data_IF_054341476053
#
_entry.id   IF_054341476053
#
_cell.length_a   1.000
_cell.length_b   1.000
_cell.length_c   1.000
_cell.angle_alpha   90.00
_cell.angle_beta   90.00
_cell.angle_gamma   90.00
#
_symmetry.space_group_name_H-M   'P 1'
#
loop_
_entity.id
_entity.type
_entity.pdbx_description
1 polymer ?
#
# COMPACT_ATOMS: atom_id res chain seq x y z
N UNK A 1 21.83 18.72 -26.56
CA UNK A 1 21.13 18.60 -25.09
C UNK A 1 20.15 18.20 -25.66
N UNK A 2 18.90 16.98 -25.93
CA UNK A 2 17.56 16.83 -25.97
C UNK A 2 16.91 17.48 -24.66
N UNK A 3 16.09 18.39 -25.11
CA UNK A 3 14.56 18.85 -23.99
C UNK A 3 14.07 17.48 -24.25
N UNK A 4 13.14 16.82 -23.61
CA UNK A 4 12.24 16.49 -23.82
C UNK A 4 10.91 16.92 -22.72
N UNK A 5 10.29 17.60 -23.60
CA UNK A 5 9.12 18.39 -23.01
C UNK A 5 7.95 16.89 -22.89
N UNK A 6 7.02 16.97 -22.14
CA UNK A 6 6.17 15.99 -21.96
C UNK A 6 4.96 17.40 -21.13
N UNK A 7 3.84 16.98 -22.64
CA UNK A 7 2.89 17.77 -22.26
C UNK A 7 1.38 16.80 -21.41
N UNK A 8 1.16 17.39 -20.47
CA UNK A 8 0.21 16.36 -19.54
C UNK A 8 -1.20 16.82 -20.70
N UNK A 9 -2.50 15.99 -21.08
CA UNK A 9 -3.32 16.27 -21.52
C UNK A 9 -4.44 16.64 -20.41
N UNK A 10 -4.74 17.77 -20.44
CA UNK A 10 -5.92 17.95 -19.68
C UNK A 10 -7.41 17.68 -20.26
N UNK A 11 -8.01 16.23 -19.92
CA UNK A 11 -9.22 15.65 -20.18
C UNK A 11 -10.11 15.92 -19.13
N UNK A 12 -10.14 16.49 -17.82
CA UNK A 12 -11.72 16.59 -17.35
C UNK A 12 -12.62 16.00 -17.83
N UNK A 13 -12.63 14.84 -17.63
CA UNK A 13 -14.35 14.14 -17.85
C UNK A 13 -14.18 12.91 -16.26
N UNK A 14 -14.80 13.87 -15.15
CA UNK A 14 -15.51 13.59 -14.09
C UNK A 14 -16.31 12.41 -14.34
N UNK A 15 -16.23 11.20 -14.56
CA UNK A 15 -16.82 9.71 -14.34
C UNK A 15 -17.18 9.64 -12.97
N UNK A 16 -18.61 10.20 -12.41
CA UNK A 16 -18.69 9.57 -11.65
C UNK A 16 -19.05 8.02 -11.07
N UNK A 17 -18.67 7.05 -10.59
CA UNK A 17 -18.54 5.48 -10.28
C UNK A 17 -19.81 5.29 -9.52
N UNK A 18 -20.78 5.88 -10.24
CA UNK A 18 -22.31 5.29 -10.11
C UNK A 18 -22.44 3.62 -10.33
N UNK A 19 -21.41 2.68 -10.56
CA UNK A 19 -21.38 1.66 -10.54
C UNK A 19 -21.40 0.79 -9.27
N UNK A 20 -22.25 0.47 -8.77
CA UNK A 20 -22.38 -0.30 -7.45
C UNK A 20 -21.82 -1.72 -7.44
N UNK A 21 -20.35 -1.12 -6.82
CA UNK A 21 -19.22 -1.88 -6.69
C UNK A 21 -19.79 -3.52 -5.94
N UNK A 22 -20.00 -4.61 -6.94
CA UNK A 22 -20.14 -5.71 -6.62
C UNK A 22 -18.91 -6.14 -6.13
N UNK A 23 -18.81 -6.48 -4.49
CA UNK A 23 -18.13 -6.79 -3.88
C UNK A 23 -17.91 -8.73 -3.97
N UNK A 24 -17.64 -9.60 -5.02
CA UNK A 24 -17.40 -11.24 -4.90
C UNK A 24 -16.80 -11.95 -3.94
N UNK A 25 -16.25 -10.96 -3.36
CA UNK A 25 -15.38 -11.68 -2.13
C UNK A 25 -16.27 -11.77 -1.02
N UNK A 26 -16.37 -12.72 0.08
CA UNK A 26 -16.80 -12.72 1.04
C UNK A 26 -15.83 -11.54 2.36
N UNK A 27 -15.62 -10.11 1.98
CA UNK A 27 -14.79 -9.52 2.42
C UNK A 27 -15.30 -9.43 3.79
N UNK A 28 -16.11 -9.85 4.45
CA UNK A 28 -16.83 -9.89 5.76
C UNK A 28 -16.02 -10.53 6.83
N UNK A 29 -15.02 -11.44 6.83
CA UNK A 29 -14.45 -11.85 7.44
C UNK A 29 -13.03 -12.13 7.35
N UNK A 30 -12.18 -10.48 7.10
CA UNK A 30 -10.98 -10.46 7.69
C UNK A 30 -10.42 -11.02 8.77
N UNK A 31 -9.24 -12.22 9.12
CA UNK A 31 -8.37 -12.32 10.24
C UNK A 31 -7.89 -11.37 10.94
N UNK A 32 -8.36 -11.24 12.03
CA UNK A 32 -7.48 -10.03 13.25
C UNK A 32 -6.46 -10.98 13.71
N UNK A 33 -5.28 -10.97 14.42
CA UNK A 33 -4.17 -11.40 14.61
C UNK A 33 -3.77 -10.77 15.89
N UNK A 34 -3.20 -11.42 16.72
CA UNK A 34 -2.62 -11.57 18.43
C UNK A 34 -1.73 -11.81 18.62
N UNK A 35 -0.61 -11.20 19.09
CA UNK A 35 0.60 -11.66 19.74
C UNK A 35 0.62 -12.63 21.14
N UNK A 36 0.79 -14.02 20.83
CA UNK A 36 1.25 -14.45 22.03
C UNK A 36 2.15 -14.23 23.41
N UNK A 37 3.12 -14.03 22.88
CA UNK A 37 4.28 -13.04 23.30
C UNK A 37 4.09 -12.11 23.55
N UNK A 38 5.07 -10.90 24.53
CA UNK A 38 4.80 -9.87 24.16
C UNK A 38 6.53 -9.26 24.34
N UNK A 39 7.29 -10.12 24.48
CA UNK A 39 8.67 -10.08 23.97
C UNK A 39 8.88 -11.35 22.79
N UNK A 40 10.18 -11.19 21.36
CA UNK A 40 9.95 -11.85 20.77
C UNK A 40 10.62 -12.85 21.14
N UNK A 41 10.64 -14.30 20.91
CA UNK A 41 11.26 -15.71 20.53
C UNK A 41 12.22 -15.49 19.75
N UNK A 42 13.23 -15.59 19.53
CA UNK A 42 14.55 -16.19 18.34
C UNK A 42 14.08 -17.41 18.04
N UNK A 43 13.28 -17.30 16.75
CA UNK A 43 13.70 -18.63 16.08
C UNK A 43 14.71 -18.99 14.99
N UNK A 44 15.00 -20.08 15.16
CA UNK A 44 16.17 -20.51 13.83
C UNK A 44 15.19 -20.95 12.46
N UNK A 45 15.51 -20.40 11.63
CA UNK A 45 15.17 -20.48 10.09
C UNK A 45 15.95 -21.11 9.22
N UNK A 46 16.47 -22.31 8.87
CA UNK A 46 17.53 -22.83 8.09
C UNK A 46 17.00 -22.59 6.54
N UNK A 47 17.84 -22.00 5.26
CA UNK A 47 17.43 -21.91 4.29
C UNK A 47 18.79 -22.76 3.49
N UNK A 48 18.26 -23.80 3.00
CA UNK A 48 19.35 -24.85 2.06
C UNK A 48 19.49 -23.95 0.85
N UNK A 49 21.11 -23.18 1.12
CA UNK A 49 21.67 -22.60 -0.48
C UNK A 49 21.54 -23.50 -1.50
N UNK A 50 21.42 -23.16 -2.95
CA UNK A 50 22.05 -24.15 -4.08
C UNK A 50 23.10 -24.69 -4.05
N UNK A 51 23.86 -24.03 -3.23
CA UNK A 51 25.73 -24.02 -3.66
C UNK A 51 25.70 -25.71 -2.49
N UNK A 52 26.29 -26.41 -2.89
CA UNK A 52 27.07 -27.34 -1.79
C UNK A 52 27.19 -27.19 -0.29
N UNK A 53 26.10 -27.43 0.36
CA UNK A 53 25.99 -28.38 1.90
C UNK A 53 26.11 -26.83 2.59
N UNK A 54 25.81 -25.37 2.01
CA UNK A 54 25.65 -24.42 2.52
C UNK A 54 24.52 -23.94 3.17
N UNK A 55 24.40 -23.82 4.24
CA UNK A 55 22.77 -23.35 4.55
C UNK A 55 22.89 -21.57 5.18
N UNK A 56 22.31 -20.99 4.99
CA UNK A 56 21.50 -20.08 5.49
C UNK A 56 20.99 -19.70 6.80
N UNK A 57 21.41 -19.95 8.01
CA UNK A 57 20.80 -19.83 9.27
C UNK A 57 20.51 -18.18 9.44
N UNK A 58 18.73 -18.12 9.14
CA UNK A 58 18.52 -16.97 10.04
C UNK A 58 17.89 -16.94 11.46
N UNK A 59 17.80 -15.89 12.07
CA UNK A 59 17.69 -15.44 13.42
C UNK A 59 16.58 -14.57 13.17
N UNK A 60 15.19 -15.27 13.23
CA UNK A 60 14.07 -14.37 13.55
C UNK A 60 13.57 -14.11 14.53
N UNK A 61 13.08 -13.09 15.04
CA UNK A 61 12.41 -12.87 16.46
C UNK A 61 10.68 -12.86 15.71
N UNK A 62 10.55 -13.22 16.73
CA UNK A 62 9.11 -14.56 16.78
C UNK A 62 7.97 -14.15 17.58
N UNK A 63 6.74 -13.13 17.52
CA UNK A 63 6.01 -13.07 18.66
C UNK A 63 5.08 -14.03 18.63
N UNK A 64 4.67 -15.57 18.12
CA UNK A 64 3.96 -16.33 17.69
C UNK A 64 2.70 -15.78 17.67
N UNK A 65 2.26 -14.88 16.73
CA UNK A 65 1.15 -14.55 15.98
C UNK A 65 0.27 -15.58 15.90
N UNK A 66 -1.29 -15.42 16.04
CA UNK A 66 -2.15 -16.18 15.45
C UNK A 66 -3.33 -15.16 15.20
N UNK A 67 -3.86 -16.09 14.21
CA UNK A 67 -5.29 -15.69 13.93
C UNK A 67 -6.54 -15.83 15.08
N UNK A 68 -7.26 -14.65 15.24
CA UNK A 68 -8.29 -15.13 16.33
C UNK A 68 -9.50 -14.92 15.33
N UNK A 69 -10.74 -15.67 15.74
CA UNK A 69 -11.96 -15.55 15.25
C UNK A 69 -12.62 -14.48 14.75
N UNK A 70 -13.25 -14.28 13.23
CA UNK A 70 -13.78 -13.57 12.41
C UNK A 70 -14.10 -11.45 12.93
N UNK A 71 -13.19 -11.24 12.68
CA UNK A 71 -13.39 -9.81 12.71
C UNK A 71 -14.77 -9.01 12.13
N UNK A 72 -15.39 -8.25 13.25
CA UNK A 72 -16.82 -7.76 11.95
C UNK A 72 -16.42 -7.09 10.71
N UNK A 73 -17.17 -6.49 9.73
CA UNK A 73 -16.94 -6.10 8.94
C UNK A 73 -16.48 -5.01 8.93
N UNK A 74 -15.06 -5.17 8.22
CA UNK A 74 -14.45 -3.72 8.62
C UNK A 74 -14.13 -2.48 7.34
N UNK A 75 -14.03 -1.04 7.54
CA UNK A 75 -14.52 -0.17 6.36
C UNK A 75 -13.21 -0.27 5.83
N UNK A 76 -12.20 -0.80 6.61
CA UNK A 76 -10.82 -0.69 5.75
C UNK A 76 -10.36 -0.91 4.58
N UNK A 77 -11.05 -2.29 3.83
CA UNK A 77 -10.94 -2.96 2.64
C UNK A 77 -11.93 -1.99 1.49
N UNK A 78 -12.90 -1.63 2.57
CA UNK A 78 -13.43 -0.35 1.14
C UNK A 78 -13.40 0.26 1.00
N UNK A 79 -12.82 1.28 2.44
CA UNK A 79 -11.47 2.21 1.72
C UNK A 79 -10.41 2.18 1.00
N UNK A 80 -9.86 1.11 1.40
CA UNK A 80 -8.32 0.72 0.59
C UNK A 80 -8.76 0.46 -0.68
N UNK A 81 -9.93 0.24 -1.07
CA UNK A 81 -10.17 -0.85 -2.40
C UNK A 81 -10.32 0.68 -3.28
N UNK A 82 -11.58 1.55 -2.60
CA UNK A 82 -11.77 2.71 -3.29
C UNK A 82 -10.65 3.53 -3.56
N UNK A 83 -9.34 3.76 -2.56
CA UNK A 83 -8.19 4.16 -2.69
C UNK A 83 -7.29 3.68 -3.72
N UNK A 84 -7.16 2.71 -3.98
CA UNK A 84 -6.52 1.94 -4.67
C UNK A 84 -7.28 1.92 -6.32
N UNK A 85 -8.32 1.89 -6.69
CA UNK A 85 -9.12 1.35 -7.92
C UNK A 85 -8.85 3.34 -8.58
N UNK A 86 -8.83 4.34 -7.18
CA UNK A 86 -8.19 5.82 -7.49
C UNK A 86 -7.09 6.00 -7.93
N UNK A 87 -6.09 5.51 -7.35
CA UNK A 87 -4.13 5.62 -7.93
C UNK A 87 -3.55 4.84 -8.75
N UNK A 88 -4.89 3.54 -9.02
CA UNK A 88 -4.37 2.64 -10.43
C UNK A 88 -5.01 2.46 -10.96
N UNK A 89 -5.62 3.71 -11.80
CA UNK A 89 -6.78 3.56 -12.96
C UNK A 89 -6.60 3.17 -13.51
N UNK A 90 -5.19 2.70 -14.25
CA UNK A 90 -5.65 1.68 -15.57
C UNK A 90 -4.71 0.63 -15.51
N UNK A 91 -4.87 0.04 -14.08
CA UNK A 91 -4.26 -1.55 -13.91
C UNK A 91 -5.55 -2.76 -13.44
N UNK A 92 -6.80 -1.79 -13.42
CA UNK A 92 -8.01 -2.98 -12.65
C UNK A 92 -8.05 -4.23 -14.25
N UNK A 93 -7.62 -5.06 -13.56
CA UNK A 93 -7.42 -6.47 -14.11
C UNK A 93 -9.02 -7.21 -14.01
N UNK A 94 -8.69 -8.24 -13.95
CA UNK A 94 -9.98 -9.31 -13.40
C UNK A 94 -10.67 -8.02 -12.13
N UNK A 95 -11.30 -7.82 -11.56
CA UNK A 95 -12.26 -7.38 -10.69
C UNK A 95 -11.82 -8.15 -9.38
N UNK A 96 -12.09 -9.77 -9.86
CA UNK A 96 -11.39 -10.66 -8.58
C UNK A 96 -10.16 -10.21 -8.11
N UNK A 97 -9.19 -10.67 -9.06
CA UNK A 97 -7.82 -10.29 -8.59
C UNK A 97 -7.21 -9.00 -8.34
N UNK A 98 -8.19 -7.78 -8.41
CA UNK A 98 -8.17 -6.47 -7.79
C UNK A 98 -8.65 -6.52 -6.26
N UNK A 99 -9.82 -6.89 -5.88
CA UNK A 99 -10.01 -7.25 -4.81
C UNK A 99 -9.36 -8.42 -3.90
N UNK A 100 -9.35 -9.83 -4.27
CA UNK A 100 -7.84 -10.49 -3.36
C UNK A 100 -6.32 -9.52 -3.40
N UNK A 101 -5.78 -8.90 -4.30
CA UNK A 101 -5.05 -8.39 -3.81
C UNK A 101 -5.22 -7.10 -2.56
N UNK A 102 -6.59 -6.40 -2.37
CA UNK A 102 -6.88 -5.29 -1.48
C UNK A 102 -6.79 -6.21 -0.59
N UNK A 103 -7.46 -7.31 -0.40
CA UNK A 103 -7.34 -8.15 1.08
C UNK A 103 -6.15 -8.61 1.05
N UNK A 104 -5.26 -9.10 0.35
CA UNK A 104 -4.32 -9.45 0.81
C UNK A 104 -3.11 -8.45 1.52
N UNK A 105 -3.53 -7.06 0.69
CA UNK A 105 -2.24 -6.33 1.62
C UNK A 105 -3.30 -5.55 2.99
N UNK A 106 -4.51 -5.36 2.68
CA UNK A 106 -5.24 -5.29 4.06
C UNK A 106 -5.00 -6.00 5.38
N UNK A 107 -4.44 -7.50 5.12
CA UNK A 107 -4.30 -8.62 6.04
C UNK A 107 -2.75 -8.61 6.37
N UNK A 108 -1.88 -8.39 5.56
CA UNK A 108 -0.57 -8.04 5.92
C UNK A 108 -0.44 -6.86 6.71
N UNK A 109 -0.85 -5.42 6.60
CA UNK A 109 -1.23 -4.42 7.97
C UNK A 109 -1.51 -5.50 9.62
N UNK A 110 -2.90 -5.72 9.04
CA UNK A 110 -2.99 -6.68 10.42
C UNK A 110 -2.41 -8.01 11.46
N UNK A 111 -1.42 -8.58 9.88
CA UNK A 111 -0.38 -9.23 10.32
C UNK A 111 1.00 -8.46 11.31
N UNK A 112 1.44 -7.33 10.74
CA UNK A 112 2.33 -7.21 11.24
C UNK A 112 2.29 -6.25 12.04
N UNK A 113 0.70 -5.56 12.17
CA UNK A 113 0.54 -4.59 12.86
C UNK A 113 -0.76 -5.53 14.25
N UNK A 114 -0.54 -6.30 14.50
CA UNK A 114 -1.78 -6.86 14.98
C UNK A 114 -2.12 -6.18 16.40
N UNK A 115 -1.36 -5.24 17.20
CA UNK A 115 -1.75 -4.34 18.16
C UNK A 115 -2.39 -3.20 17.67
N UNK A 116 -2.28 -2.70 16.29
CA UNK A 116 -3.26 -1.62 16.33
C UNK A 116 -4.59 -2.15 15.40
N UNK A 117 -5.93 -1.60 16.72
CA UNK A 117 -7.41 -1.96 16.43
C UNK A 117 -7.87 -0.93 15.94
N UNK A 118 -7.49 0.72 15.65
CA UNK A 118 -8.29 1.66 15.38
C UNK A 118 -8.58 1.67 13.65
N UNK A 119 -9.60 1.38 13.37
CA UNK A 119 -9.62 1.18 11.42
C UNK A 119 -9.15 2.47 10.76
N UNK A 120 -8.90 3.45 11.61
CA UNK A 120 -8.63 4.82 10.87
C UNK A 120 -7.25 4.89 11.12
N UNK A 121 -6.51 4.57 11.89
CA UNK A 121 -4.97 4.25 11.47
C UNK A 121 -4.73 3.03 10.52
N UNK A 122 -5.53 2.34 10.62
CA UNK A 122 -5.15 0.80 9.40
C UNK A 122 -5.48 1.34 7.84
N UNK A 123 -6.34 2.32 7.51
CA UNK A 123 -6.76 2.82 6.51
C UNK A 123 -5.31 3.70 6.14
N UNK A 124 -5.07 4.46 7.42
CA UNK A 124 -3.98 5.33 6.87
C UNK A 124 -2.37 4.31 6.23
N UNK A 125 -2.23 3.76 6.95
CA UNK A 125 -1.80 1.96 6.57
C UNK A 125 -1.46 1.24 5.23
N UNK A 126 -2.74 0.54 5.29
CA UNK A 126 -3.13 0.64 3.92
C UNK A 126 -2.76 1.55 2.84
N UNK A 127 -3.32 2.32 2.74
CA UNK A 127 -3.48 3.73 1.63
C UNK A 127 -1.71 4.03 1.73
N UNK A 128 -0.90 4.05 2.97
CA UNK A 128 0.37 4.23 2.70
C UNK A 128 1.17 3.14 1.63
N UNK A 129 1.10 2.02 2.54
CA UNK A 129 1.57 0.83 1.83
C UNK A 129 1.09 0.76 0.35
N UNK A 130 0.09 0.79 -0.24
CA UNK A 130 -0.29 1.15 -1.49
C UNK A 130 0.41 2.12 -2.29
N UNK A 131 0.57 3.10 -1.93
CA UNK A 131 1.05 4.43 -2.23
C UNK A 131 2.73 4.38 -2.54
N UNK A 132 3.45 3.16 -1.20
CA UNK A 132 4.50 2.94 -1.96
C UNK A 132 5.29 1.65 -2.32
N UNK A 133 4.29 1.05 -2.55
CA UNK A 133 4.68 -0.05 -3.47
C UNK A 133 4.19 0.22 -4.88
N UNK A 134 3.00 1.48 -5.60
CA UNK A 134 3.13 2.26 -6.46
C UNK A 134 4.26 2.87 -6.94
N UNK A 135 4.78 3.44 -6.22
CA UNK A 135 5.99 4.28 -6.28
C UNK A 135 7.22 3.19 -6.57
N UNK A 136 7.23 1.92 -5.81
CA UNK A 136 8.24 1.20 -6.30
C UNK A 136 8.06 0.53 -7.91
N UNK A 137 7.04 0.14 -7.92
CA UNK A 137 6.81 -0.34 -9.14
C UNK A 137 6.83 0.68 -10.39
N UNK A 138 6.98 2.39 -10.08
CA UNK A 138 6.77 3.18 -11.03
C UNK A 138 9.06 3.19 -10.79
N UNK A 139 9.83 3.44 -10.28
CA UNK A 139 10.80 3.43 -9.69
C UNK A 139 11.53 2.31 -10.77
N UNK A 140 11.02 1.08 -10.68
CA UNK A 140 11.05 -0.04 -11.31
C UNK A 140 11.25 -0.24 -12.76
N UNK A 141 10.30 0.67 -13.20
CA UNK A 141 10.45 0.84 -14.57
C UNK A 141 10.96 1.55 -15.08
N UNK A 142 11.59 2.37 -14.10
CA UNK A 142 12.39 3.74 -14.73
C UNK A 142 13.88 3.20 -14.91
N UNK A 143 14.36 3.86 -16.13
CA UNK A 143 16.28 3.65 -15.78
C UNK A 143 16.55 3.81 -14.65
N UNK A 144 17.79 3.46 -13.91
CA UNK A 144 18.40 3.75 -12.83
C UNK A 144 19.24 5.04 -12.55
N UNK A 145 19.46 5.93 -13.73
CA UNK A 145 19.92 7.39 -13.10
C UNK A 145 18.76 7.95 -13.23
N UNK A 146 17.49 7.58 -13.99
CA UNK A 146 16.05 8.76 -14.02
C UNK A 146 15.55 8.22 -12.51
N UNK A 147 15.17 7.17 -12.03
CA UNK A 147 15.02 6.37 -10.70
C UNK A 147 14.92 7.16 -9.48
N UNK A 148 16.77 7.35 -9.88
CA UNK A 148 17.56 8.07 -8.90
C UNK A 148 17.16 9.73 -8.26
N UNK A 149 16.70 10.57 -9.73
CA UNK A 149 16.29 11.78 -9.25
C UNK A 149 15.26 11.95 -9.16
N UNK A 150 13.94 10.69 -9.62
CA UNK A 150 12.81 10.83 -8.96
C UNK A 150 12.72 10.62 -7.78
N UNK A 151 13.63 9.68 -6.85
CA UNK A 151 13.41 9.24 -5.63
C UNK A 151 14.19 10.66 -4.84
N UNK A 152 15.03 11.13 -5.05
CA UNK A 152 15.65 12.10 -4.46
C UNK A 152 14.74 13.20 -4.57
N UNK A 153 14.05 13.76 -5.25
CA UNK A 153 13.48 14.86 -5.36
C UNK A 153 12.09 14.44 -4.51
N UNK A 154 11.26 13.01 -4.41
CA UNK A 154 10.19 12.85 -3.66
C UNK A 154 10.70 12.41 -2.48
N UNK A 155 12.11 12.28 -1.58
CA UNK A 155 12.50 12.55 -0.51
C UNK A 155 12.30 13.71 -0.21
N UNK A 156 12.47 15.18 -0.91
CA UNK A 156 13.11 16.55 -0.49
C UNK A 156 11.34 16.77 -0.31
N UNK A 157 10.78 16.41 -1.52
CA UNK A 157 9.01 16.92 -1.19
C UNK A 157 8.89 16.48 0.62
N UNK A 158 8.86 15.40 0.82
CA UNK A 158 8.37 14.74 1.80
C UNK A 158 9.24 15.46 3.42
N UNK A 159 10.37 15.69 3.00
CA UNK A 159 11.05 16.20 4.07
C UNK A 159 10.46 18.10 4.18
N UNK A 160 9.53 18.31 3.47
CA UNK A 160 9.46 19.94 2.83
C UNK A 160 10.59 21.12 2.84
N UNK A 161 11.13 20.38 2.16
CA UNK A 161 12.62 21.12 1.45
C UNK A 161 12.44 21.07 0.11
N UNK A 162 11.48 22.19 -0.23
CA UNK A 162 11.83 22.42 -1.48
C UNK A 162 12.96 22.96 -2.12
N UNK A 163 13.40 21.88 -3.26
CA UNK A 163 13.86 22.85 -3.73
C UNK A 163 14.12 24.19 -4.56
N UNK A 164 14.05 25.56 -4.30
CA UNK A 164 13.71 26.63 -4.44
C UNK A 164 12.84 26.75 -6.28
N UNK A 165 11.49 27.16 -6.74
CA UNK A 165 10.70 27.77 -7.33
C UNK A 165 9.76 26.70 -8.43
N UNK A 166 9.97 25.31 -8.31
CA UNK A 166 8.73 25.31 -8.77
C UNK A 166 8.21 23.84 -7.68
N UNK A 167 7.14 24.47 -6.63
CA UNK A 167 6.45 23.79 -6.03
C UNK A 167 5.18 22.76 -7.42
N UNK A 168 5.56 21.04 -7.63
CA UNK A 168 4.12 20.75 -7.94
C UNK A 168 3.50 20.58 -6.94
N UNK A 169 2.17 21.00 -7.03
CA UNK A 169 0.78 20.97 -5.93
C UNK A 169 0.44 19.90 -6.00
N UNK A 170 0.38 18.71 -5.23
CA UNK A 170 -0.39 17.72 -4.52
C UNK A 170 -1.49 18.32 -4.21
N UNK A 171 -2.23 18.07 -5.37
CA UNK A 171 -3.58 18.75 -4.84
C UNK A 171 -4.54 17.63 -4.19
N UNK A 172 -4.04 16.71 -3.05
CA UNK A 172 -5.53 16.31 -2.38
C UNK A 172 -6.82 17.07 -2.14
N UNK A 173 -7.50 17.01 -2.96
CA UNK A 173 -8.70 17.14 -3.13
C UNK A 173 -9.45 17.38 -2.07
N UNK A 174 -9.45 18.93 -1.22
CA UNK A 174 -10.23 19.15 0.31
C UNK A 174 -12.00 18.65 -0.41
N UNK A 175 -12.02 17.88 0.61
CA UNK A 175 -13.68 18.03 1.17
C UNK A 175 -14.03 18.93 1.61
N UNK A 176 -14.52 20.03 1.15
CA UNK A 176 -15.61 20.71 1.80
C UNK A 176 -16.54 20.31 2.52
N UNK A 177 -16.89 20.11 3.90
CA UNK A 177 -18.04 19.68 4.38
C UNK A 177 -18.69 21.13 4.63
N UNK A 178 -19.61 21.65 3.49
CA UNK A 178 -20.61 23.00 3.95
C UNK A 178 -21.46 21.92 4.22
N UNK A 179 -21.98 21.74 5.47
CA UNK A 179 -23.43 21.73 6.34
C UNK A 179 -24.18 23.16 6.31
N UNK A 180 -25.37 23.05 5.24
CA UNK A 180 -26.73 23.15 6.32
C UNK A 180 -27.71 22.92 4.89
#
# INVERSE_FOLDING_TARGET
MALCEYKLSQHHGVLSPSGQIYNPINTSRMPNYKRLNKEPVIKLCEIALGIRDVSLQLKIPHYDIVAINPAPPSAVIHSHAKFNAFIQQESAGDTKDFYERCFAEVNSINLFFPDVKSEDIRICMTAWLTANCTVDDILEAMPPAAATLALEEAILNLQGKKADGRGIEITLGRYSNSSL
#
